data_IF_560038109387
#
_entry.id   IF_560038109387
#
_cell.length_a   1.000
_cell.length_b   1.000
_cell.length_c   1.000
_cell.angle_alpha   90.00
_cell.angle_beta   90.00
_cell.angle_gamma   90.00
#
_symmetry.space_group_name_H-M   'P 1'
#
loop_
_entity.id
_entity.type
_entity.pdbx_description
1 polymer ?
#
# COMPACT_ATOMS: atom_id res chain seq x y z
N UNK A 1 -25.45 -0.12 -15.49
CA UNK A 1 -24.02 -1.34 -16.46
C UNK A 1 -22.87 -1.49 -15.71
N UNK A 2 -22.92 -2.59 -14.75
CA UNK A 2 -22.00 -3.49 -14.24
C UNK A 2 -20.54 -3.23 -15.54
N UNK A 3 -19.54 -2.59 -14.80
CA UNK A 3 -18.59 -2.27 -15.52
C UNK A 3 -17.86 -3.57 -16.26
N UNK A 4 -18.42 -3.81 -17.72
CA UNK A 4 -17.57 -5.08 -18.49
C UNK A 4 -15.69 -5.12 -17.93
N UNK A 5 -15.56 -3.87 -17.81
CA UNK A 5 -14.05 -4.11 -17.66
C UNK A 5 -13.42 -4.31 -16.22
N UNK A 6 -14.20 -4.49 -15.14
CA UNK A 6 -14.37 -5.31 -14.03
C UNK A 6 -13.95 -6.89 -14.19
N UNK A 7 -14.60 -7.01 -15.07
CA UNK A 7 -15.32 -8.65 -14.99
C UNK A 7 -14.26 -9.26 -15.70
N UNK A 8 -13.91 -8.59 -16.95
CA UNK A 8 -12.57 -8.65 -17.60
C UNK A 8 -11.30 -8.58 -16.83
N UNK A 9 -10.75 -8.12 -15.87
CA UNK A 9 -10.05 -8.22 -14.73
C UNK A 9 -9.83 -8.95 -14.46
N UNK A 10 -11.31 -9.58 -13.65
CA UNK A 10 -11.44 -10.39 -12.96
C UNK A 10 -11.08 -11.90 -13.45
N UNK A 11 -11.58 -12.07 -14.29
CA UNK A 11 -11.62 -13.08 -15.06
C UNK A 11 -9.83 -13.73 -15.78
N UNK A 12 -9.29 -12.72 -15.89
CA UNK A 12 -7.67 -12.35 -16.53
C UNK A 12 -7.22 -13.00 -15.24
N UNK A 13 -7.28 -12.38 -13.58
CA UNK A 13 -6.58 -13.09 -13.09
C UNK A 13 -7.08 -14.45 -12.38
N UNK A 14 -8.16 -14.45 -11.95
CA UNK A 14 -8.76 -16.14 -11.75
C UNK A 14 -8.30 -17.03 -12.72
N UNK A 15 -8.22 -16.85 -13.91
CA UNK A 15 -8.22 -18.04 -15.03
C UNK A 15 -6.72 -17.66 -16.05
N UNK A 16 -5.73 -17.29 -15.58
CA UNK A 16 -4.91 -16.85 -16.48
C UNK A 16 -3.82 -17.45 -16.04
N UNK A 17 -2.58 -17.95 -16.35
CA UNK A 17 -1.56 -18.34 -16.15
C UNK A 17 -0.92 -17.55 -14.73
N UNK A 18 -0.50 -18.57 -14.13
CA UNK A 18 -0.75 -18.10 -12.27
C UNK A 18 0.70 -17.06 -12.53
N UNK A 19 1.96 -17.23 -13.28
CA UNK A 19 3.01 -16.73 -13.14
C UNK A 19 3.41 -15.70 -13.92
N UNK A 20 1.89 -15.58 -14.79
CA UNK A 20 2.31 -14.05 -15.73
C UNK A 20 1.34 -13.31 -15.11
N UNK A 21 -0.09 -13.89 -14.21
CA UNK A 21 -0.48 -13.02 -13.45
C UNK A 21 0.20 -12.43 -12.24
N UNK A 22 0.87 -13.48 -11.26
CA UNK A 22 1.71 -13.41 -10.24
C UNK A 22 2.86 -11.86 -10.46
N UNK A 23 3.55 -11.76 -11.61
CA UNK A 23 4.54 -10.72 -12.35
C UNK A 23 3.90 -9.75 -12.56
N UNK A 24 2.33 -9.49 -13.33
CA UNK A 24 1.23 -8.53 -13.54
C UNK A 24 1.58 -8.08 -12.20
N UNK A 25 1.22 -8.36 -11.20
CA UNK A 25 0.25 -7.81 -10.25
C UNK A 25 1.26 -7.38 -9.25
N UNK A 26 2.45 -8.07 -8.94
CA UNK A 26 3.47 -7.97 -8.16
C UNK A 26 4.88 -6.99 -9.03
N UNK A 27 5.08 -6.58 -10.24
CA UNK A 27 5.61 -5.63 -10.84
C UNK A 27 5.71 -3.92 -10.42
N UNK A 28 5.11 -3.84 -10.26
CA UNK A 28 4.54 -2.58 -9.99
C UNK A 28 4.84 -2.42 -8.51
N UNK A 29 4.39 -3.00 -7.43
CA UNK A 29 4.44 -3.11 -5.74
C UNK A 29 6.57 -3.40 -5.93
N UNK A 30 6.77 -4.15 -6.58
CA UNK A 30 8.57 -3.95 -6.83
C UNK A 30 9.21 -3.23 -7.37
N UNK A 31 8.65 -2.38 -7.98
CA UNK A 31 9.35 -1.70 -8.78
C UNK A 31 8.97 -0.10 -7.66
N UNK A 32 8.08 0.09 -7.13
CA UNK A 32 7.80 0.90 -5.49
C UNK A 32 8.96 0.65 -4.58
N UNK A 33 8.70 -0.44 -4.28
CA UNK A 33 9.96 -0.95 -3.10
C UNK A 33 11.27 -0.73 -3.31
N UNK A 34 11.65 -1.07 -5.03
CA UNK A 34 13.23 -1.03 -5.14
C UNK A 34 13.68 0.82 -4.94
N UNK A 35 12.41 1.52 -5.82
CA UNK A 35 12.85 2.91 -5.48
C UNK A 35 12.85 3.61 -3.94
N UNK A 36 11.79 3.26 -3.28
CA UNK A 36 12.23 3.16 -1.75
C UNK A 36 13.24 2.98 -1.34
N UNK A 37 13.87 1.82 -1.52
CA UNK A 37 15.00 1.42 -0.88
C UNK A 37 16.22 2.01 -1.57
N UNK A 38 16.01 2.55 -2.96
CA UNK A 38 16.99 3.68 -3.42
C UNK A 38 17.29 5.05 -2.66
N UNK A 39 15.60 5.09 -2.58
CA UNK A 39 15.50 6.65 -1.65
C UNK A 39 16.39 6.85 -0.65
N UNK A 40 16.01 5.56 0.14
CA UNK A 40 16.73 5.40 1.76
C UNK A 40 18.04 5.36 1.60
N UNK A 41 18.73 4.86 0.57
CA UNK A 41 19.63 4.46 0.51
C UNK A 41 20.74 6.29 0.50
N UNK A 42 20.17 6.61 -1.09
CA UNK A 42 20.33 8.00 -1.58
C UNK A 42 20.31 9.04 -0.36
N UNK A 43 19.33 8.85 0.40
CA UNK A 43 19.30 9.82 1.36
C UNK A 43 20.38 9.59 2.86
N UNK A 44 20.20 8.29 2.98
CA UNK A 44 21.71 7.73 4.00
C UNK A 44 23.00 8.34 3.67
N UNK A 45 23.18 8.21 2.16
CA UNK A 45 24.30 8.62 1.86
C UNK A 45 24.40 10.03 2.10
N UNK A 46 23.35 10.96 1.84
CA UNK A 46 23.73 12.37 1.45
C UNK A 46 23.96 12.87 3.32
N UNK A 47 23.17 12.05 4.27
CA UNK A 47 23.43 12.46 5.76
C UNK A 47 24.58 12.29 6.80
N UNK A 48 25.26 10.67 5.98
CA UNK A 48 26.86 10.56 6.23
C UNK A 48 27.61 11.25 5.58
N UNK A 49 27.51 12.14 4.88
CA UNK A 49 28.12 12.62 4.46
C UNK A 49 28.21 14.24 5.05
N UNK A 50 27.42 14.48 5.74
CA UNK A 50 27.29 15.67 6.78
C UNK A 50 27.89 15.66 8.02
N UNK A 51 27.36 14.26 8.71
CA UNK A 51 27.57 13.65 10.17
C UNK A 51 27.58 12.55 10.16
N UNK A 52 28.12 11.80 11.67
CA UNK A 52 27.47 10.92 11.50
C UNK A 52 26.09 10.46 12.30
N UNK A 53 26.22 11.18 13.54
CA UNK A 53 24.90 11.98 14.12
C UNK A 53 23.75 12.68 13.42
N UNK A 54 23.81 12.76 12.17
CA UNK A 54 22.79 13.53 11.09
C UNK A 54 22.39 11.88 10.25
N UNK A 55 22.89 10.89 10.51
CA UNK A 55 22.19 9.40 10.24
C UNK A 55 21.34 9.11 11.15
N UNK A 56 22.43 8.76 12.56
CA UNK A 56 21.49 8.61 14.14
C UNK A 56 20.06 9.38 13.67
N UNK A 57 19.74 10.52 13.44
CA UNK A 57 19.27 11.23 13.89
C UNK A 57 17.29 10.78 13.30
N UNK A 58 17.21 10.32 12.13
CA UNK A 58 16.31 9.62 11.08
C UNK A 58 16.07 8.14 11.80
N UNK A 59 17.27 7.40 12.54
CA UNK A 59 17.17 6.40 12.88
C UNK A 59 15.74 6.00 14.45
N UNK A 60 16.40 7.45 15.21
CA UNK A 60 15.92 7.88 16.63
C UNK A 60 14.29 8.53 16.21
N UNK A 61 14.14 8.88 14.96
CA UNK A 61 12.94 9.16 14.78
C UNK A 61 12.13 8.68 14.11
N UNK A 62 12.35 7.57 13.32
CA UNK A 62 10.77 6.58 12.96
C UNK A 62 10.54 5.85 13.90
N UNK A 63 10.67 5.50 14.86
CA UNK A 63 9.81 5.12 15.64
C UNK A 63 8.03 5.85 16.40
N UNK A 64 7.99 7.13 16.05
CA UNK A 64 7.66 8.18 16.50
C UNK A 64 6.71 8.55 14.83
N UNK A 65 7.77 8.16 13.63
CA UNK A 65 7.04 8.44 12.35
C UNK A 65 6.69 7.05 12.22
N UNK A 66 6.05 6.09 12.64
CA UNK A 66 6.14 4.35 12.20
C UNK A 66 4.49 4.40 13.17
N UNK A 67 4.64 5.09 14.57
CA UNK A 67 3.16 5.14 15.52
C UNK A 67 2.77 5.73 14.64
N UNK A 68 2.61 6.94 13.59
CA UNK A 68 1.78 7.84 13.28
C UNK A 68 1.24 6.86 12.16
N UNK A 69 1.94 6.47 11.10
CA UNK A 69 1.69 5.42 10.36
C UNK A 69 0.70 4.68 10.42
N UNK A 70 1.09 3.93 11.54
CA UNK A 70 0.28 2.55 12.00
C UNK A 70 -1.07 2.80 12.49
N UNK A 71 -1.04 3.97 13.15
CA UNK A 71 -2.42 4.04 13.36
C UNK A 71 -3.19 4.95 12.30
N UNK A 72 -3.08 5.66 11.58
CA UNK A 72 -3.19 6.06 9.99
C UNK A 72 -3.88 4.77 9.15
N UNK A 73 -2.97 3.71 9.28
CA UNK A 73 -2.78 2.38 8.45
C UNK A 73 -3.82 1.41 9.16
N UNK A 74 -3.65 1.46 10.11
CA UNK A 74 -5.10 0.54 11.52
C UNK A 74 -6.15 1.20 10.87
N UNK A 75 -6.73 2.54 10.84
CA UNK A 75 -7.81 3.08 10.18
C UNK A 75 -7.99 3.22 9.25
N UNK A 76 -7.06 2.82 8.42
CA UNK A 76 -7.66 2.62 6.94
C UNK A 76 -8.07 1.19 6.46
N UNK A 77 -7.34 0.66 7.45
CA UNK A 77 -7.64 -0.81 7.49
C UNK A 77 -9.09 -1.32 7.90
N UNK A 78 -9.74 -0.42 8.98
CA UNK A 78 -10.63 -0.79 9.39
C UNK A 78 -11.90 0.15 8.34
N UNK A 79 -11.64 0.49 7.58
CA UNK A 79 -12.46 1.62 6.51
C UNK A 79 -12.33 0.66 5.47
N UNK A 80 -11.28 -0.23 4.82
CA UNK A 80 -11.82 -1.16 4.06
C UNK A 80 -12.23 -2.63 4.48
N UNK A 81 -12.43 -2.65 5.87
CA UNK A 81 -13.13 -4.11 6.62
C UNK A 81 -14.50 -3.54 6.52
N UNK A 82 -15.11 -3.00 6.70
CA UNK A 82 -16.12 -1.81 7.04
C UNK A 82 -16.90 -1.96 5.88
N UNK A 83 -16.39 -0.81 4.26
CA UNK A 83 -16.93 -1.11 3.27
C UNK A 83 -17.03 -2.46 2.99
N UNK A 84 -15.81 -3.56 2.86
CA UNK A 84 -15.91 -4.81 3.03
C UNK A 84 -17.28 -5.42 2.95
N UNK A 85 -17.44 -5.14 4.31
CA UNK A 85 -18.68 -5.56 5.19
C UNK A 85 -19.66 -5.55 4.76
N UNK A 86 -20.21 -3.91 4.56
CA UNK A 86 -21.04 -3.30 4.10
C UNK A 86 -21.84 -3.78 2.26
N UNK A 87 -20.39 -3.57 1.61
CA UNK A 87 -21.00 -4.08 0.28
C UNK A 87 -21.20 -5.71 0.22
N UNK A 88 -20.50 -6.81 1.17
CA UNK A 88 -21.28 -8.28 1.32
C UNK A 88 -22.67 -8.18 1.59
N UNK A 89 -22.81 -7.46 2.54
CA UNK A 89 -24.24 -7.47 3.16
C UNK A 89 -24.98 -6.82 2.43
N UNK A 90 -25.11 -6.39 0.90
CA UNK A 90 -25.77 -5.48 -0.01
C UNK A 90 -26.43 -4.31 0.68
N UNK A 91 -26.38 -3.60 1.74
CA UNK A 91 -26.65 -2.72 2.48
C UNK A 91 -26.07 -0.98 1.74
N UNK A 92 -26.75 -1.05 0.62
CA UNK A 92 -25.95 0.35 -0.39
C UNK A 92 -26.22 2.05 0.77
N UNK A 93 -27.24 1.68 1.73
CA UNK A 93 -27.25 3.07 2.29
C UNK A 93 -26.38 3.35 3.14
N UNK A 94 -25.64 2.54 3.92
CA UNK A 94 -23.96 2.40 4.55
C UNK A 94 -22.81 2.41 3.59
N UNK A 95 -22.82 2.08 2.82
CA UNK A 95 -21.55 2.05 1.92
C UNK A 95 -21.39 3.68 1.25
N UNK A 96 -21.80 4.11 1.44
CA UNK A 96 -22.33 5.95 1.39
C UNK A 96 -21.91 6.89 2.01
N UNK A 97 -22.15 6.32 3.62
CA UNK A 97 -22.23 7.09 4.71
C UNK A 97 -20.58 6.86 5.51
N UNK A 98 -20.00 5.36 4.61
CA UNK A 98 -18.64 5.13 5.31
C UNK A 98 -17.42 5.43 4.45
N UNK A 99 -17.03 5.94 2.93
CA UNK A 99 -16.67 6.31 2.69
C UNK A 99 -16.53 7.78 2.80
#
# INVERSE_FOLDING_TARGET
>A
MKNKVTEEMQKKIISGPILKTLFMLSWPIMATHFFQIAYNLIDTYWLGRVSVEAVAAPTLAWPMVFLLISVAGGLSVAGVALVSQYVGAKDEKEVKKSA
#
